data_IF_944337019340
#
_entry.id   IF_944337019340
#
_cell.length_a   1.000
_cell.length_b   1.000
_cell.length_c   1.000
_cell.angle_alpha   90.00
_cell.angle_beta   90.00
_cell.angle_gamma   90.00
#
_symmetry.space_group_name_H-M   'P 1'
#
loop_
_entity.id
_entity.type
_entity.pdbx_description
1 polymer ?
#
# COMPACT_ATOMS: atom_id res chain seq x y z
N UNK A 1 34.53 -5.84 17.64
CA UNK A 1 33.27 -5.42 18.37
C UNK A 1 32.68 -4.64 18.10
N UNK A 2 31.54 -3.93 17.10
CA UNK A 2 31.25 -3.07 16.80
C UNK A 2 30.41 -1.92 18.38
N UNK A 3 29.95 -0.94 18.34
CA UNK A 3 28.64 0.23 18.95
C UNK A 3 28.04 0.90 18.61
N UNK A 4 27.21 0.71 19.15
CA UNK A 4 25.99 2.46 18.78
C UNK A 4 26.30 3.19 20.05
N UNK A 5 26.13 4.40 18.76
CA UNK A 5 26.24 5.71 19.59
C UNK A 5 24.78 6.04 19.85
N UNK A 6 24.33 6.20 21.45
CA UNK A 6 22.90 6.28 21.80
C UNK A 6 22.58 7.96 21.16
N UNK A 7 23.22 8.80 21.06
CA UNK A 7 23.34 10.14 20.81
C UNK A 7 22.92 10.48 19.22
N UNK A 8 23.45 9.80 18.12
CA UNK A 8 23.80 9.76 17.11
C UNK A 8 23.02 8.56 15.86
N UNK A 9 23.09 7.78 16.64
CA UNK A 9 22.65 6.21 16.33
C UNK A 9 24.24 5.64 15.52
N UNK A 10 25.36 6.24 15.53
CA UNK A 10 26.32 5.76 14.43
C UNK A 10 27.02 4.46 15.09
N UNK A 11 27.25 3.57 14.18
CA UNK A 11 28.00 2.48 14.60
C UNK A 11 28.96 2.39 14.31
N UNK A 12 30.33 2.36 15.59
CA UNK A 12 31.35 2.81 15.94
C UNK A 12 32.26 1.74 15.98
N UNK A 13 33.90 1.59 15.83
CA UNK A 13 34.66 0.47 16.51
C UNK A 13 35.33 0.97 17.80
N UNK A 14 35.03 2.11 17.65
CA UNK A 14 35.71 2.48 19.10
C UNK A 14 34.49 3.29 20.36
N UNK A 15 34.36 2.17 21.60
CA UNK A 15 33.54 2.85 22.91
C UNK A 15 33.82 4.19 23.67
N UNK A 16 35.47 4.95 23.27
CA UNK A 16 35.60 5.66 23.70
C UNK A 16 34.99 7.12 24.34
N UNK A 17 34.88 7.06 22.75
CA UNK A 17 34.11 8.37 22.03
C UNK A 17 33.41 8.63 20.65
N UNK A 18 32.54 9.13 20.17
CA UNK A 18 31.81 8.94 19.06
C UNK A 18 32.54 9.89 18.40
N UNK A 19 33.29 9.30 16.85
CA UNK A 19 34.10 10.51 16.08
C UNK A 19 33.11 10.74 15.14
N UNK A 20 31.40 11.52 15.00
CA UNK A 20 30.78 11.84 14.43
C UNK A 20 30.06 12.72 15.61
N UNK A 21 29.60 12.80 16.70
CA UNK A 21 28.74 13.81 17.78
C UNK A 21 29.66 14.12 18.74
N UNK A 22 30.67 13.39 19.17
CA UNK A 22 32.06 13.41 20.40
C UNK A 22 31.26 13.31 21.85
N UNK A 23 30.08 12.46 21.31
CA UNK A 23 29.24 11.53 22.65
C UNK A 23 30.34 10.85 23.17
N UNK A 24 30.49 10.76 24.58
CA UNK A 24 31.12 9.96 25.69
C UNK A 24 31.15 8.82 25.70
N UNK A 25 31.54 7.67 26.67
CA UNK A 25 31.21 6.23 26.99
C UNK A 25 30.08 6.08 27.26
N UNK A 26 29.98 6.73 28.02
CA UNK A 26 28.56 6.62 28.71
C UNK A 26 27.14 6.50 27.66
N UNK A 27 27.35 6.94 26.51
CA UNK A 27 26.26 6.96 25.40
C UNK A 27 26.67 5.70 24.74
N UNK A 28 27.35 4.83 24.61
CA UNK A 28 28.09 4.53 23.98
C UNK A 28 27.79 2.76 24.33
N UNK A 29 27.41 1.69 23.65
CA UNK A 29 26.59 0.49 23.63
C UNK A 29 27.30 -0.59 22.83
N UNK A 30 27.41 -1.86 23.34
CA UNK A 30 27.73 -2.73 22.17
C UNK A 30 26.95 -2.92 21.29
N UNK A 31 27.18 -2.70 20.26
CA UNK A 31 26.21 -3.35 19.38
C UNK A 31 26.26 -5.05 18.44
N UNK A 32 25.33 -5.11 18.49
CA UNK A 32 24.93 -6.88 17.98
C UNK A 32 24.14 -6.43 16.73
N UNK A 33 24.96 -6.97 16.10
CA UNK A 33 24.13 -7.22 14.48
C UNK A 33 22.96 -8.19 14.49
N UNK A 34 22.01 -7.80 14.63
CA UNK A 34 20.66 -8.36 14.38
C UNK A 34 20.81 -9.36 13.62
N UNK A 35 21.10 -10.55 12.98
CA UNK A 35 20.52 -11.26 11.55
C UNK A 35 19.42 -11.48 11.29
N UNK A 36 19.15 -9.88 10.48
CA UNK A 36 17.51 -9.62 10.48
C UNK A 36 17.73 -10.66 9.10
N UNK A 37 16.82 -11.75 9.05
CA UNK A 37 16.16 -12.64 8.10
C UNK A 37 15.43 -11.78 7.39
N UNK A 38 15.39 -11.21 6.21
CA UNK A 38 14.75 -10.26 5.63
C UNK A 38 13.64 -11.28 4.37
N UNK A 39 13.76 -12.04 4.27
CA UNK A 39 13.54 -12.67 3.39
C UNK A 39 12.25 -14.36 4.34
N UNK A 40 11.22 -14.41 4.16
CA UNK A 40 10.58 -15.50 4.03
C UNK A 40 9.45 -15.13 2.77
N UNK A 41 9.14 -16.71 2.35
CA UNK A 41 8.57 -17.17 1.34
C UNK A 41 6.95 -16.29 1.44
N UNK A 42 6.86 -15.35 0.41
CA UNK A 42 5.31 -14.73 0.29
C UNK A 42 4.36 -15.31 -0.43
N UNK A 43 3.46 -16.26 0.23
CA UNK A 43 2.13 -16.71 -0.26
C UNK A 43 1.01 -16.26 -0.08
N UNK A 44 0.27 -16.27 -0.36
CA UNK A 44 -1.20 -15.75 -0.99
C UNK A 44 -1.82 -16.33 1.13
N UNK A 45 -2.34 -15.11 1.72
CA UNK A 45 -2.76 -15.11 3.16
C UNK A 45 -1.66 -15.62 4.11
N UNK A 46 -0.06 -14.73 3.67
CA UNK A 46 0.58 -15.19 5.05
C UNK A 46 -0.01 -14.20 6.51
N UNK A 47 -0.87 -13.19 6.46
CA UNK A 47 -1.58 -12.51 7.60
C UNK A 47 -2.17 -13.20 8.56
N UNK A 48 -2.63 -14.54 8.01
CA UNK A 48 -3.40 -15.30 8.58
C UNK A 48 -3.49 -15.54 10.01
N UNK A 49 -3.59 -15.09 10.97
CA UNK A 49 -3.54 -15.67 12.19
C UNK A 49 -2.38 -14.45 12.92
N UNK A 50 -1.80 -13.86 12.28
CA UNK A 50 -0.84 -12.65 12.87
C UNK A 50 -2.02 -11.55 13.87
N UNK A 51 -1.71 -10.82 15.19
CA UNK A 51 -1.70 -9.93 15.68
C UNK A 51 -2.90 -9.05 15.27
N UNK A 52 -4.51 -8.90 15.76
CA UNK A 52 -5.23 -7.96 15.07
C UNK A 52 -5.02 -6.14 14.55
N UNK A 53 -4.10 -6.19 15.09
CA UNK A 53 -3.48 -4.56 15.19
C UNK A 53 -3.14 -4.49 13.61
N UNK A 54 -1.95 -5.57 13.57
CA UNK A 54 -1.29 -5.30 12.11
C UNK A 54 -2.65 -6.06 11.07
N UNK A 55 -2.93 -6.71 11.27
CA UNK A 55 -4.41 -7.36 10.33
C UNK A 55 -5.25 -6.36 10.18
N UNK A 56 -5.60 -5.53 10.86
CA UNK A 56 -6.35 -4.40 10.81
C UNK A 56 -5.77 -3.06 9.94
N UNK A 57 -4.66 -2.90 9.90
CA UNK A 57 -3.26 -2.21 9.68
C UNK A 57 -3.39 -2.07 7.87
N UNK A 58 -3.26 -3.85 7.80
CA UNK A 58 -2.90 -4.14 6.61
C UNK A 58 -4.32 -4.04 5.56
N UNK A 59 -5.61 -4.25 6.10
CA UNK A 59 -6.69 -3.91 5.49
C UNK A 59 -7.12 -2.79 5.44
N UNK A 60 -6.72 -1.43 6.23
CA UNK A 60 -6.80 -0.11 6.20
C UNK A 60 -5.59 0.30 5.15
N UNK A 61 -4.60 0.13 4.92
CA UNK A 61 -3.83 0.13 4.05
C UNK A 61 -4.38 -0.15 2.52
N UNK A 62 -4.95 -1.48 2.21
CA UNK A 62 -5.64 -2.30 1.28
C UNK A 62 -6.52 -1.33 0.26
N UNK A 63 -7.46 -1.23 1.83
CA UNK A 63 -8.72 -0.04 1.12
C UNK A 63 -8.11 1.35 0.48
N UNK A 64 -6.98 2.05 1.44
CA UNK A 64 -6.37 3.43 1.22
C UNK A 64 -5.96 2.92 -0.39
N UNK A 65 -4.98 2.30 -0.72
CA UNK A 65 -4.39 1.94 -1.92
C UNK A 65 -5.14 1.52 -2.99
N UNK A 66 -6.13 0.86 -2.87
CA UNK A 66 -7.37 0.64 -4.52
C UNK A 66 -7.78 2.35 -4.17
N UNK A 67 -7.87 3.15 -2.99
CA UNK A 67 -8.87 4.11 -3.08
C UNK A 67 -7.40 5.20 -4.39
N UNK A 68 -7.00 5.36 -3.59
CA UNK A 68 -5.66 6.24 -4.00
C UNK A 68 -5.49 5.93 -5.76
N UNK A 69 -5.25 4.97 -6.10
CA UNK A 69 -5.66 4.24 -7.58
C UNK A 69 -6.29 5.39 -8.13
N UNK A 70 -7.71 5.12 -7.82
CA UNK A 70 -8.89 6.35 -8.46
C UNK A 70 -8.49 7.43 -8.54
N UNK A 71 -8.18 8.34 -7.23
CA UNK A 71 -7.49 9.42 -6.82
C UNK A 71 -6.93 10.10 -8.15
N UNK A 72 -5.60 8.92 -8.16
CA UNK A 72 -4.19 10.00 -8.98
C UNK A 72 -4.54 9.56 -10.43
N UNK A 73 -5.62 8.76 -11.19
CA UNK A 73 -6.04 8.45 -12.09
C UNK A 73 -6.76 10.04 -12.73
N UNK A 74 -7.81 9.91 -11.67
CA UNK A 74 -9.05 11.56 -11.80
C UNK A 74 -7.96 12.73 -11.75
N UNK A 75 -7.11 12.55 -11.08
CA UNK A 75 -5.57 13.99 -10.82
C UNK A 75 -4.77 14.05 -12.36
N UNK A 76 -4.85 12.84 -12.53
CA UNK A 76 -3.87 12.55 -14.21
C UNK A 76 -4.77 13.31 -15.33
N UNK A 77 -6.13 13.22 -15.06
CA UNK A 77 -7.15 13.07 -16.06
C UNK A 77 -7.15 15.25 -16.04
N UNK A 78 -7.16 15.75 -14.87
CA UNK A 78 -6.92 16.98 -14.70
C UNK A 78 -5.89 17.34 -14.92
N UNK A 79 -5.04 17.23 -15.00
CA UNK A 79 -3.49 17.95 -14.95
C UNK A 79 -3.42 18.17 -16.71
N UNK A 80 -3.83 16.66 -17.46
CA UNK A 80 -3.80 16.95 -18.92
C UNK A 80 -5.27 18.02 -18.98
N UNK A 81 -6.01 18.09 -18.52
CA UNK A 81 -6.88 19.25 -19.17
C UNK A 81 -6.71 20.86 -18.78
N UNK A 82 -5.54 20.78 -17.80
CA UNK A 82 -4.85 21.88 -17.34
C UNK A 82 -3.45 22.64 -18.54
N UNK A 83 -3.44 21.27 -19.12
CA UNK A 83 -2.37 21.66 -20.22
C UNK A 83 -0.70 21.44 -19.41
N UNK A 84 -0.92 20.52 -18.14
CA UNK A 84 0.51 19.82 -17.58
C UNK A 84 0.37 18.26 -17.78
N UNK A 85 0.81 17.94 -19.36
CA UNK A 85 0.81 16.79 -19.81
C UNK A 85 2.11 16.02 -18.81
N UNK A 86 3.17 16.40 -18.56
CA UNK A 86 4.16 15.55 -18.06
C UNK A 86 3.74 15.67 -15.94
N UNK A 87 3.05 16.41 -15.46
CA UNK A 87 2.67 15.54 -14.27
C UNK A 87 1.21 14.68 -14.77
N UNK A 88 0.49 15.06 -15.40
CA UNK A 88 -0.01 13.47 -15.75
C UNK A 88 0.42 12.29 -16.24
N UNK A 89 1.35 12.11 -16.76
CA UNK A 89 1.84 11.44 -16.96
C UNK A 89 2.61 10.80 -15.19
N UNK A 90 3.15 11.42 -14.49
CA UNK A 90 3.89 10.99 -13.63
C UNK A 90 2.23 10.65 -12.36
N UNK A 91 1.73 11.20 -12.37
CA UNK A 91 0.11 10.72 -11.58
C UNK A 91 -0.28 9.37 -12.28
N UNK A 92 -0.20 9.17 -13.31
CA UNK A 92 -0.46 7.98 -13.84
C UNK A 92 0.64 6.79 -13.45
N UNK A 93 1.40 6.96 -13.37
CA UNK A 93 2.54 6.01 -12.67
C UNK A 93 2.43 5.77 -11.45
N UNK A 94 2.36 6.87 -10.62
CA UNK A 94 1.89 6.74 -9.28
C UNK A 94 0.47 5.79 -9.00
N UNK A 95 -0.38 6.46 -10.04
CA UNK A 95 -1.76 5.46 -9.68
C UNK A 95 -1.26 3.86 -10.00
N UNK A 96 -0.26 3.44 -11.00
CA UNK A 96 0.25 2.04 -10.93
C UNK A 96 0.95 1.22 -9.87
N UNK A 97 1.65 2.08 -9.32
CA UNK A 97 2.19 1.64 -8.01
C UNK A 97 1.71 1.45 -6.64
N UNK A 98 0.58 2.26 -7.03
CA UNK A 98 -0.18 2.17 -6.00
C UNK A 98 -1.33 0.69 -6.08
N UNK A 99 -1.39 0.74 -7.31
CA UNK A 99 -2.32 -0.83 -7.53
C UNK A 99 -1.59 -1.92 -7.04
N UNK A 100 -0.09 -1.75 -7.34
CA UNK A 100 1.02 -2.83 -6.77
C UNK A 100 0.84 -2.97 -5.51
N UNK A 101 0.89 -1.73 -4.90
CA UNK A 101 0.82 -1.75 -3.51
C UNK A 101 -0.66 -2.80 -2.97
N UNK A 102 -1.68 -2.30 -3.61
CA UNK A 102 -3.02 -3.12 -3.22
C UNK A 102 -3.00 -4.18 -3.46
N UNK A 103 -2.28 -4.86 -4.22
CA UNK A 103 -2.52 -6.11 -4.97
C UNK A 103 -1.26 -6.85 -3.65
N UNK A 104 -0.14 -6.27 -3.39
CA UNK A 104 0.81 -7.00 -1.88
C UNK A 104 -0.60 -6.74 -0.82
N UNK A 105 -0.97 -5.90 -0.65
CA UNK A 105 -1.71 -6.00 0.78
C UNK A 105 -3.03 -7.21 0.57
N UNK A 106 -3.39 -6.79 -0.22
CA UNK A 106 -4.54 -8.16 -0.75
C UNK A 106 -4.30 -9.69 -0.72
N UNK A 107 -2.52 -9.56 -1.56
CA UNK A 107 -2.24 -11.00 -1.45
C UNK A 107 -1.80 -11.46 0.12
N UNK A 108 -1.08 -10.37 1.01
CA UNK A 108 -0.68 -10.98 2.14
C UNK A 108 -1.97 -11.28 3.24
N UNK A 109 -3.42 -10.52 2.98
CA UNK A 109 -4.80 -10.49 3.72
C UNK A 109 -5.44 -12.16 3.23
N UNK A 110 -5.16 -12.33 1.88
CA UNK A 110 -5.68 -13.73 1.06
C UNK A 110 -7.23 -13.97 1.92
N UNK A 111 -7.86 -12.71 1.81
CA UNK A 111 -9.58 -12.60 2.30
C UNK A 111 -10.08 -12.69 1.00
N UNK A 112 -9.62 -11.48 -0.23
CA UNK A 112 -9.96 -11.37 -1.68
C UNK A 112 -9.56 -12.29 -2.83
N UNK A 113 -8.31 -12.67 -2.89
CA UNK A 113 -7.24 -13.63 -3.22
C UNK A 113 -7.54 -15.14 -2.69
N UNK A 114 -7.26 -15.98 -3.83
CA UNK A 114 -6.56 -17.10 -3.11
C UNK A 114 -5.47 -17.71 -4.16
N UNK A 115 -5.25 -19.15 -3.93
CA UNK A 115 -4.36 -19.52 -4.77
C UNK A 115 -4.84 -19.92 -6.07
N UNK A 116 -6.19 -19.93 -5.96
CA UNK A 116 -6.97 -20.78 -7.51
C UNK A 116 -7.25 -19.41 -8.17
N UNK A 117 -6.88 -19.24 -9.69
CA UNK A 117 -7.24 -18.77 -10.38
C UNK A 117 -8.93 -18.77 -10.38
N UNK A 118 -9.17 -20.14 -10.60
CA UNK A 118 -10.96 -20.48 -10.98
C UNK A 118 -11.52 -19.87 -9.86
N UNK A 119 -11.17 -20.15 -8.73
CA UNK A 119 -12.22 -19.86 -7.65
C UNK A 119 -12.15 -18.08 -7.62
N UNK A 120 -11.21 -17.37 -8.31
CA UNK A 120 -11.25 -16.10 -8.15
C UNK A 120 -11.64 -15.51 -9.21
N UNK A 121 -11.92 -16.21 -10.43
CA UNK A 121 -12.75 -15.58 -11.41
C UNK A 121 -14.36 -15.72 -10.89
N UNK A 122 -14.81 -16.76 -10.54
CA UNK A 122 -15.73 -17.06 -10.01
C UNK A 122 -16.61 -15.57 -9.12
N UNK A 123 -15.46 -15.66 -7.91
CA UNK A 123 -15.65 -14.81 -7.18
C UNK A 123 -16.13 -13.67 -7.91
N UNK A 124 -14.96 -12.97 -8.90
CA UNK A 124 -15.16 -11.88 -9.42
C UNK A 124 -16.40 -12.21 -10.66
N UNK A 125 -16.78 -12.90 -11.47
CA UNK A 125 -18.19 -13.13 -12.10
C UNK A 125 -19.36 -12.47 -11.31
N UNK A 126 -19.12 -13.05 -10.02
CA UNK A 126 -20.53 -12.74 -9.00
C UNK A 126 -20.26 -11.50 -8.18
N UNK A 127 -19.30 -10.66 -8.22
CA UNK A 127 -19.21 -9.86 -7.46
C UNK A 127 -19.27 -8.23 -8.70
N UNK A 128 -18.69 -8.77 -10.28
CA UNK A 128 -19.15 -7.83 -11.30
C UNK A 128 -20.71 -8.06 -11.72
N UNK A 129 -21.84 -9.16 -11.53
CA UNK A 129 -22.49 -8.92 -11.77
C UNK A 129 -23.70 -8.47 -10.80
N UNK A 130 -23.05 -8.19 -9.47
CA UNK A 130 -23.74 -7.35 -8.72
C UNK A 130 -23.83 -5.74 -8.66
N UNK A 131 -22.67 -5.56 -8.95
CA UNK A 131 -22.04 -4.32 -9.36
C UNK A 131 -23.01 -3.84 -10.77
N UNK A 132 -22.68 -4.18 -11.41
CA UNK A 132 -23.70 -4.17 -12.70
C UNK A 132 -24.78 -3.69 -12.45
N UNK A 133 -25.49 -4.28 -11.97
CA UNK A 133 -27.03 -4.36 -11.23
C UNK A 133 -27.26 -2.82 -10.65
N UNK A 134 -26.29 -2.93 -9.67
CA UNK A 134 -26.14 -1.85 -8.66
C UNK A 134 -25.79 -0.17 -9.62
N UNK A 135 -25.05 -0.44 -10.52
CA UNK A 135 -24.59 0.52 -11.44
C UNK A 135 -25.59 1.16 -12.13
N UNK A 136 -26.69 0.29 -12.85
CA UNK A 136 -27.87 0.45 -13.28
C UNK A 136 -28.90 1.20 -13.01
N UNK A 137 -29.30 0.55 -11.47
CA UNK A 137 -30.10 1.50 -10.48
C UNK A 137 -29.68 2.58 -10.79
N UNK A 138 -28.26 2.90 -9.97
CA UNK A 138 -27.86 4.17 -9.94
C UNK A 138 -28.05 5.23 -10.88
N UNK A 139 -27.68 5.05 -12.14
CA UNK A 139 -28.11 5.92 -13.87
C UNK A 139 -29.38 5.81 -13.80
N UNK A 140 -30.46 4.77 -13.22
CA UNK A 140 -31.48 4.86 -13.69
C UNK A 140 -31.97 6.13 -12.79
N UNK A 141 -31.95 6.17 -11.60
CA UNK A 141 -32.20 6.75 -10.59
C UNK A 141 -31.92 8.55 -11.33
N UNK A 142 -30.66 8.67 -11.61
CA UNK A 142 -29.82 9.95 -12.24
C UNK A 142 -30.81 10.09 -12.89
N UNK A 143 -31.21 9.25 -14.27
CA UNK A 143 -32.17 10.03 -15.92
C UNK A 143 -33.43 10.31 -14.58
N UNK A 144 -34.09 9.83 -13.86
CA UNK A 144 -35.36 9.95 -13.14
C UNK A 144 -35.45 11.82 -12.50
N UNK A 145 -34.24 11.87 -12.23
CA UNK A 145 -33.73 13.41 -11.55
C UNK A 145 -33.30 14.43 -12.59
N UNK A 146 -32.92 13.87 -13.25
CA UNK A 146 -32.28 14.91 -14.71
C UNK A 146 -30.75 15.19 -14.07
N UNK A 147 -29.94 14.25 -13.92
CA UNK A 147 -29.18 14.43 -13.09
C UNK A 147 -28.28 13.49 -14.70
N UNK A 148 -28.28 14.05 -16.24
CA UNK A 148 -27.72 13.26 -17.12
C UNK A 148 -26.24 12.83 -17.24
N UNK A 149 -25.54 14.12 -16.32
CA UNK A 149 -24.30 13.86 -17.10
C UNK A 149 -23.52 13.00 -15.75
N UNK A 150 -24.85 12.50 -14.85
CA UNK A 150 -24.56 11.14 -13.73
C UNK A 150 -24.71 9.94 -14.50
N UNK A 151 -25.55 9.86 -15.29
CA UNK A 151 -26.61 8.60 -15.70
C UNK A 151 -25.25 8.19 -17.00
N UNK A 152 -24.99 9.26 -17.64
CA UNK A 152 -24.51 8.78 -18.62
C UNK A 152 -22.43 8.14 -18.50
#
# INVERSE_FOLDING_TARGET
MKYKCLVCGQIIDNPDKCPVCGAGPDKIVPYVEEELTWADEHVIGVAKGVDEFVLSGLRDHFKGECSEVGMYLAMSRQAFREGYPEIGVVLEQIAHEEAEHAARFGEMLGELVTDSTKANLEKMLAGENGACKSKKEIATRAKQLNYDAIHD
#
